data_IF_662621506751
#
_entry.id   IF_662621506751
#
_cell.length_a   1.000
_cell.length_b   1.000
_cell.length_c   1.000
_cell.angle_alpha   90.00
_cell.angle_beta   90.00
_cell.angle_gamma   90.00
#
_symmetry.space_group_name_H-M   'P 1'
#
loop_
_entity.id
_entity.type
_entity.pdbx_description
1 polymer ?
#
# COMPACT_ATOMS: atom_id res chain seq x y z
N UNK A 1 23.86 17.71 26.34
CA UNK A 1 24.06 17.23 24.88
C UNK A 1 23.00 17.64 24.14
N UNK A 2 23.00 18.14 22.83
CA UNK A 2 22.47 19.28 22.19
C UNK A 2 22.43 17.57 21.07
N UNK A 3 21.10 16.92 21.44
CA UNK A 3 21.01 15.76 20.44
C UNK A 3 20.73 16.42 18.88
N UNK A 4 21.95 16.43 17.89
CA UNK A 4 21.45 17.18 16.98
C UNK A 4 20.81 15.88 15.71
N UNK A 5 19.51 16.12 15.60
CA UNK A 5 19.05 15.31 14.84
C UNK A 5 18.98 15.16 13.04
N UNK A 6 19.14 13.81 12.65
CA UNK A 6 19.65 13.71 11.63
C UNK A 6 18.86 14.05 10.13
N UNK A 7 18.86 14.69 9.44
CA UNK A 7 18.11 14.67 8.17
C UNK A 7 17.88 13.63 7.72
N UNK A 8 16.41 13.22 7.37
CA UNK A 8 15.79 12.05 7.03
C UNK A 8 15.65 12.63 5.35
N UNK A 9 15.98 12.12 4.46
CA UNK A 9 15.62 11.80 2.70
C UNK A 9 15.07 10.69 2.19
N UNK A 10 13.57 11.08 1.65
CA UNK A 10 12.64 9.86 1.09
C UNK A 10 12.95 9.78 -0.35
N UNK A 11 12.68 8.80 -0.88
CA UNK A 11 12.23 8.56 -2.27
C UNK A 11 11.63 7.36 -2.75
N UNK A 12 10.53 7.67 -3.66
CA UNK A 12 9.48 6.60 -3.95
C UNK A 12 10.05 5.99 -5.14
N UNK A 13 9.26 5.24 -5.64
CA UNK A 13 9.01 3.97 -6.82
C UNK A 13 7.48 3.43 -6.59
N UNK A 14 6.90 3.42 -7.82
CA UNK A 14 6.17 3.29 -8.14
C UNK A 14 4.95 3.95 -8.21
N UNK A 15 3.22 3.79 -8.56
CA UNK A 15 2.79 4.42 -8.86
C UNK A 15 1.52 5.15 -7.56
N UNK A 16 1.63 6.45 -7.45
CA UNK A 16 0.98 6.68 -5.81
C UNK A 16 -1.03 7.20 -6.88
N UNK A 17 -0.82 7.85 -7.72
CA UNK A 17 -1.80 8.34 -8.34
C UNK A 17 -3.27 7.49 -9.12
N UNK A 18 -3.90 7.88 -10.07
CA UNK A 18 -4.77 7.30 -10.13
C UNK A 18 -5.23 5.96 -10.85
N UNK A 19 -4.16 5.20 -11.16
CA UNK A 19 -3.47 3.84 -11.40
C UNK A 19 -3.22 3.08 -10.54
N UNK A 20 -3.66 2.41 -9.06
CA UNK A 20 -2.75 1.70 -8.37
C UNK A 20 -3.50 0.11 -9.17
N UNK A 21 -3.60 -0.21 -9.71
CA UNK A 21 -3.70 -1.89 -10.56
C UNK A 21 -2.69 -2.07 -12.04
N UNK A 22 -1.75 -0.89 -11.96
CA UNK A 22 -0.66 -0.87 -12.78
C UNK A 22 -0.31 -1.85 -12.84
N UNK A 23 -0.40 -3.54 -13.52
CA UNK A 23 0.15 -4.56 -13.74
C UNK A 23 1.91 -4.61 -13.85
N UNK A 24 2.22 -3.65 -14.29
CA UNK A 24 3.60 -2.78 -14.33
C UNK A 24 4.27 -2.35 -12.94
N UNK A 25 3.68 -2.40 -12.83
CA UNK A 25 3.35 -1.69 -10.88
C UNK A 25 2.96 -1.91 -10.08
N UNK A 26 2.76 -3.21 -9.14
CA UNK A 26 2.03 -3.87 -8.73
C UNK A 26 2.45 -3.28 -7.15
N UNK A 27 3.57 -2.84 -6.97
CA UNK A 27 4.12 -2.16 -5.44
C UNK A 27 4.74 -0.94 -5.66
N UNK A 28 4.09 -0.28 -4.44
CA UNK A 28 4.91 0.72 -3.93
C UNK A 28 5.85 0.99 -3.24
N UNK A 29 6.70 1.67 -3.40
CA UNK A 29 7.87 1.57 -2.22
C UNK A 29 8.67 2.46 -1.63
N UNK A 30 8.13 3.68 -0.60
CA UNK A 30 8.69 4.20 -0.23
C UNK A 30 10.26 4.04 0.94
N UNK A 31 11.58 4.83 0.48
CA UNK A 31 12.75 4.31 1.03
C UNK A 31 12.85 5.76 1.75
N UNK A 32 13.64 5.44 2.76
CA UNK A 32 13.98 6.43 3.56
C UNK A 32 15.82 6.05 3.77
N UNK A 33 16.79 7.54 4.13
CA UNK A 33 17.99 7.33 4.58
C UNK A 33 18.21 8.72 5.28
N UNK A 34 18.89 8.11 6.65
CA UNK A 34 19.94 9.26 7.20
C UNK A 34 21.03 9.63 7.12
N UNK A 35 21.69 9.29 5.53
CA UNK A 35 23.08 9.26 5.25
C UNK A 35 23.85 10.14 5.07
N UNK A 36 24.98 11.25 5.40
CA UNK A 36 25.18 12.29 5.63
C UNK A 36 25.38 12.16 3.77
N UNK A 37 25.49 13.49 3.31
CA UNK A 37 25.89 14.26 2.19
C UNK A 37 27.44 13.15 1.49
N UNK A 38 28.23 13.60 2.84
CA UNK A 38 29.55 13.10 1.68
C UNK A 38 29.51 11.31 1.98
N UNK A 39 29.11 10.99 2.83
CA UNK A 39 28.65 9.41 2.48
C UNK A 39 27.72 8.89 1.59
N UNK A 40 26.91 9.69 1.27
CA UNK A 40 25.91 9.47 0.19
C UNK A 40 26.81 9.58 -1.14
N UNK A 41 27.54 10.30 -1.15
CA UNK A 41 28.42 10.61 -2.43
C UNK A 41 29.45 9.29 -2.95
N UNK A 42 30.36 8.71 -1.30
CA UNK A 42 30.41 7.54 -1.41
C UNK A 42 30.11 6.38 -1.57
N UNK A 43 28.89 6.37 -1.69
CA UNK A 43 27.63 5.22 -1.73
C UNK A 43 27.57 4.82 -3.08
N UNK A 44 26.91 6.76 -4.05
CA UNK A 44 26.78 7.05 -5.44
C UNK A 44 27.88 6.25 -5.97
N UNK A 45 29.43 6.27 -5.84
CA UNK A 45 30.75 6.10 -6.29
C UNK A 45 30.57 4.33 -6.69
N UNK A 46 30.31 3.39 -5.64
CA UNK A 46 30.31 2.52 -5.67
C UNK A 46 29.35 1.48 -6.88
N UNK A 47 28.58 2.41 -6.96
CA UNK A 47 27.60 1.84 -8.24
C UNK A 47 27.71 1.93 -9.62
N UNK A 48 29.21 2.72 -9.63
CA UNK A 48 29.77 3.01 -11.37
C UNK A 48 28.75 3.86 -12.09
N UNK A 49 28.08 4.56 -11.38
CA UNK A 49 27.18 5.79 -12.14
C UNK A 49 28.45 6.59 -12.71
N UNK A 50 28.00 7.09 -13.94
CA UNK A 50 28.47 8.19 -14.82
C UNK A 50 28.37 9.83 -14.52
N UNK A 51 26.62 9.88 -13.82
CA UNK A 51 26.43 10.85 -13.35
C UNK A 51 27.37 10.99 -11.99
N UNK A 52 27.78 12.13 -11.39
CA UNK A 52 28.24 12.48 -10.37
C UNK A 52 27.04 12.76 -9.28
N UNK A 53 26.06 12.88 -9.60
CA UNK A 53 24.84 13.53 -8.29
C UNK A 53 23.72 12.42 -8.64
N UNK A 54 23.52 11.38 -9.25
CA UNK A 54 22.81 10.64 -9.10
C UNK A 54 22.86 9.33 -10.05
N UNK A 55 22.34 8.07 -9.80
CA UNK A 55 22.07 6.48 -9.88
C UNK A 55 20.97 6.39 -10.53
N UNK A 56 20.70 6.02 -11.52
CA UNK A 56 19.06 5.19 -12.25
C UNK A 56 19.26 3.85 -11.87
N UNK A 57 18.42 2.92 -11.32
CA UNK A 57 18.46 1.79 -11.55
C UNK A 57 17.62 1.72 -12.59
N UNK A 58 16.96 2.08 -13.47
CA UNK A 58 16.89 1.73 -14.79
C UNK A 58 17.85 1.70 -15.87
N UNK A 59 18.75 2.60 -15.38
CA UNK A 59 20.33 2.97 -16.58
C UNK A 59 21.55 1.63 -15.91
N UNK A 60 21.59 1.24 -14.74
CA UNK A 60 22.75 0.83 -13.81
C UNK A 60 21.95 -1.05 -14.42
N UNK A 61 21.31 -1.43 -14.08
CA UNK A 61 20.20 -2.41 -14.57
C UNK A 61 20.61 -3.37 -16.02
N UNK A 62 20.97 -2.48 -16.92
CA UNK A 62 21.23 -2.66 -18.77
C UNK A 62 22.47 -3.52 -18.76
N UNK A 63 23.23 -3.14 -17.72
CA UNK A 63 24.72 -3.50 -17.71
C UNK A 63 25.15 -4.42 -16.83
N UNK A 64 26.58 -5.39 -17.01
CA UNK A 64 26.52 -6.36 -15.85
C UNK A 64 27.80 -5.67 -14.57
N UNK A 65 28.09 -4.67 -15.25
CA UNK A 65 29.08 -3.38 -14.26
C UNK A 65 28.19 -2.89 -13.63
N UNK A 66 26.61 -2.27 -13.97
CA UNK A 66 25.89 -1.50 -13.06
C UNK A 66 25.08 -2.76 -12.14
N UNK A 67 25.01 -3.52 -12.87
CA UNK A 67 24.04 -4.83 -11.85
C UNK A 67 25.13 -5.14 -10.19
N UNK A 68 26.88 -5.52 -10.61
CA UNK A 68 27.51 -5.41 -10.04
C UNK A 68 27.69 -4.48 -8.91
N UNK A 69 27.41 -3.10 -9.63
CA UNK A 69 27.52 -1.86 -8.75
C UNK A 69 26.47 -1.38 -7.50
N UNK A 70 25.08 -2.06 -7.99
CA UNK A 70 23.78 -2.11 -7.05
C UNK A 70 24.09 -3.14 -6.25
N UNK A 71 24.98 -4.31 -6.09
CA UNK A 71 25.24 -5.41 -5.14
C UNK A 71 26.28 -4.69 -4.53
N UNK A 72 27.43 -4.00 -4.95
CA UNK A 72 27.97 -3.58 -4.13
C UNK A 72 27.70 -2.32 -2.94
N UNK A 73 26.87 -1.88 -3.95
CA UNK A 73 26.34 -0.66 -2.95
C UNK A 73 24.91 -1.13 -1.67
N UNK A 74 24.49 -2.30 -2.21
CA UNK A 74 23.47 -3.17 -1.57
C UNK A 74 24.24 -3.66 -0.11
N UNK A 75 25.75 -4.40 -0.35
CA UNK A 75 26.69 -4.92 0.28
C UNK A 75 27.77 -3.86 1.68
N UNK A 76 27.62 -2.67 0.91
CA UNK A 76 28.37 -1.57 2.22
C UNK A 76 27.51 -1.57 3.12
N UNK A 77 28.77 -0.58 3.92
CA UNK A 77 27.95 0.11 5.01
C UNK A 77 27.36 0.70 5.35
N UNK A 78 27.07 1.66 4.03
CA UNK A 78 26.16 3.03 3.84
C UNK A 78 24.20 2.41 3.36
N UNK A 79 24.19 0.84 3.49
CA UNK A 79 22.71 0.19 3.53
C UNK A 79 22.90 -0.66 4.32
N UNK A 80 22.19 -0.26 5.72
CA UNK A 80 22.24 -1.19 6.73
C UNK A 80 20.32 -0.60 7.56
N UNK A 81 20.10 -1.33 8.73
CA UNK A 81 18.88 -1.24 9.29
C UNK A 81 19.06 0.57 10.19
N UNK A 82 20.28 1.05 10.39
CA UNK A 82 20.61 2.11 11.17
C UNK A 82 20.13 3.48 10.13
N UNK A 83 20.72 2.97 9.02
CA UNK A 83 20.86 4.23 7.95
C UNK A 83 19.82 4.23 6.73
N UNK A 84 19.26 3.34 6.32
CA UNK A 84 18.17 3.46 5.54
C UNK A 84 16.74 2.04 5.83
N UNK A 85 16.11 2.97 5.73
CA UNK A 85 14.17 2.32 5.86
C UNK A 85 13.87 1.72 4.77
N UNK A 86 13.06 0.50 3.94
CA UNK A 86 12.29 0.45 2.98
C UNK A 86 10.95 0.40 3.49
N UNK A 87 9.96 1.01 2.62
CA UNK A 87 8.51 0.20 3.58
C UNK A 87 7.95 -0.11 1.93
N UNK A 88 7.55 -1.45 1.87
CA UNK A 88 6.66 -1.77 0.70
C UNK A 88 5.33 -2.29 1.07
N UNK A 89 4.45 -2.09 -0.27
CA UNK A 89 2.97 -1.63 -0.38
C UNK A 89 2.67 -2.92 -1.26
N UNK A 90 2.06 -4.01 -1.14
CA UNK A 90 1.26 -4.40 -2.02
C UNK A 90 0.21 -3.48 -2.46
N UNK A 91 0.09 -3.26 -3.56
CA UNK A 91 -1.44 -2.66 -3.79
C UNK A 91 -2.76 -3.42 -4.01
N UNK A 92 -2.72 -4.39 -4.59
CA UNK A 92 -3.77 -5.18 -4.52
C UNK A 92 -4.39 -5.90 -2.87
N UNK A 93 -2.97 -6.00 -2.06
CA UNK A 93 -3.90 -6.49 -0.97
C UNK A 93 -3.96 -4.63 0.11
N UNK A 94 -3.21 -3.67 -0.30
CA UNK A 94 -3.41 -2.74 0.13
C UNK A 94 -5.31 -2.05 -0.04
N UNK A 95 -5.65 -2.02 -1.63
CA UNK A 95 -7.11 -1.92 -1.65
C UNK A 95 -7.83 -2.80 -0.79
N UNK A 96 -7.64 -4.05 -0.64
CA UNK A 96 -8.18 -5.16 0.47
C UNK A 96 -8.46 -4.51 1.42
N UNK A 97 -7.58 -4.21 2.32
CA UNK A 97 -7.39 -3.41 3.58
C UNK A 97 -8.25 -2.75 3.77
N UNK A 98 -8.36 -1.75 2.83
CA UNK A 98 -9.05 -0.51 2.51
C UNK A 98 -10.72 -1.00 2.19
N UNK A 99 -10.76 -1.85 1.84
CA UNK A 99 -12.16 -2.23 1.93
C UNK A 99 -12.85 -2.24 3.40
N UNK A 100 -11.50 -3.23 3.96
CA UNK A 100 -12.44 -3.92 5.05
C UNK A 100 -12.22 -2.61 6.16
N UNK A 101 -11.54 -1.96 6.18
CA UNK A 101 -11.11 -0.68 7.17
C UNK A 101 -12.41 0.71 6.93
N UNK A 102 -12.75 0.65 5.48
CA UNK A 102 -13.53 1.67 5.58
C UNK A 102 -14.89 1.09 5.54
N UNK A 103 -15.10 0.14 5.43
CA UNK A 103 -17.06 -0.71 5.00
C UNK A 103 -17.10 -1.26 6.33
N UNK A 104 -16.22 -2.46 6.60
CA UNK A 104 -16.73 -3.32 7.77
C UNK A 104 -16.12 -2.75 9.06
N UNK A 105 -14.97 -2.42 9.25
CA UNK A 105 -14.59 -1.88 10.21
C UNK A 105 -15.32 -0.86 11.03
N UNK A 106 -15.62 0.52 10.17
CA UNK A 106 -16.58 1.22 10.55
C UNK A 106 -17.83 0.88 10.71
N UNK A 107 -18.18 0.30 9.68
CA UNK A 107 -19.74 -0.51 10.13
C UNK A 107 -19.73 -0.99 11.44
N UNK A 108 -18.77 -2.04 11.88
CA UNK A 108 -18.60 -2.30 12.82
C UNK A 108 -18.51 -1.66 14.36
N UNK A 109 -17.76 -0.74 14.20
CA UNK A 109 -17.30 0.16 15.10
C UNK A 109 -18.46 1.01 15.35
N UNK A 110 -19.19 1.35 14.27
CA UNK A 110 -20.90 2.40 14.94
C UNK A 110 -21.93 1.19 15.47
N UNK A 111 -21.00 0.15 15.89
CA UNK A 111 -22.00 -1.00 16.43
C UNK A 111 -21.19 -1.41 17.91
N UNK A 112 -19.85 -0.54 17.99
CA UNK A 112 -19.54 -1.22 19.30
C UNK A 112 -18.68 -2.28 19.43
N UNK A 113 -18.37 -2.98 18.13
CA UNK A 113 -17.77 -3.80 17.56
C UNK A 113 -16.33 -3.75 16.91
N UNK A 114 -15.21 -3.81 17.98
CA UNK A 114 -13.73 -3.16 17.60
C UNK A 114 -13.02 -4.35 16.71
N UNK A 115 -12.69 -4.43 15.71
CA UNK A 115 -11.91 -5.61 14.48
C UNK A 115 -10.63 -5.25 14.87
N UNK A 116 -9.98 -4.37 15.57
CA UNK A 116 -8.65 -4.13 15.72
C UNK A 116 -8.19 -4.91 16.68
N UNK A 117 -9.29 -5.87 17.61
CA UNK A 117 -8.65 -6.33 18.64
C UNK A 117 -8.48 -7.88 17.93
N UNK A 118 -7.27 -8.22 18.94
CA UNK A 118 -6.69 -9.72 18.29
C UNK A 118 -6.38 -9.45 16.54
N UNK A 119 -6.34 -8.37 16.08
CA UNK A 119 -5.89 -8.26 14.71
C UNK A 119 -7.08 -8.94 13.27
N UNK A 120 -8.49 -9.04 14.13
CA UNK A 120 -9.16 -9.24 13.20
C UNK A 120 -9.43 -8.53 11.45
N UNK A 121 -9.24 -7.09 11.79
CA UNK A 121 -9.31 -6.64 10.57
C UNK A 121 -7.99 -6.92 9.52
N UNK A 122 -6.91 -7.52 9.95
CA UNK A 122 -5.68 -8.08 9.18
C UNK A 122 -6.07 -9.59 8.93
N UNK A 123 -6.63 -10.30 9.59
CA UNK A 123 -7.46 -11.57 9.44
C UNK A 123 -7.96 -11.54 8.00
N UNK A 124 -9.41 -10.64 8.61
CA UNK A 124 -10.20 -10.33 7.69
C UNK A 124 -10.04 -9.84 5.81
N UNK A 125 -8.70 -9.44 5.93
CA UNK A 125 -8.18 -8.52 4.52
C UNK A 125 -7.46 -9.84 3.96
N UNK A 126 -6.51 -10.55 5.19
CA UNK A 126 -6.01 -11.97 4.40
C UNK A 126 -7.02 -12.83 3.59
N UNK A 127 -8.11 -13.35 4.36
CA UNK A 127 -9.13 -13.52 3.84
C UNK A 127 -9.68 -13.00 2.63
N UNK A 128 -10.09 -12.73 2.59
CA UNK A 128 -10.61 -11.28 1.12
C UNK A 128 -9.10 -11.32 0.13
N UNK A 129 -8.28 -11.17 0.52
CA UNK A 129 -6.95 -11.14 -0.66
C UNK A 129 -6.68 -12.58 -1.55
N UNK A 130 -6.92 -13.69 -1.02
CA UNK A 130 -6.92 -14.76 -1.16
C UNK A 130 -7.70 -15.14 -1.85
N UNK A 131 -9.25 -15.13 -0.73
CA UNK A 131 -10.59 -15.69 -1.60
C UNK A 131 -11.04 -15.16 -2.71
N UNK A 132 -11.00 -14.17 -2.88
CA UNK A 132 -11.88 -13.04 -4.26
C UNK A 132 -11.43 -13.72 -5.64
N UNK A 133 -9.89 -14.06 -5.47
CA UNK A 133 -9.33 -14.29 -6.86
C UNK A 133 -9.89 -15.73 -6.70
N UNK A 134 -9.44 -16.39 -6.07
CA UNK A 134 -9.39 -18.03 -6.08
C UNK A 134 -11.04 -18.32 -6.48
N UNK A 135 -12.45 -17.88 -6.17
CA UNK A 135 -13.46 -17.89 -5.96
C UNK A 135 -14.01 -16.75 -7.46
N UNK A 136 -13.36 -16.05 -7.47
CA UNK A 136 -14.00 -15.41 -9.00
C UNK A 136 -13.30 -15.13 -9.92
N UNK A 137 -11.98 -15.50 -10.21
CA UNK A 137 -11.14 -15.00 -10.77
C UNK A 137 -10.28 -13.87 -10.64
N UNK A 138 -9.44 -13.36 -11.20
CA UNK A 138 -8.59 -12.26 -11.47
C UNK A 138 -9.26 -10.85 -12.03
N UNK A 139 -9.97 -11.30 -13.02
CA UNK A 139 -10.61 -10.08 -14.23
C UNK A 139 -11.84 -9.54 -13.19
N UNK A 140 -12.78 -10.36 -12.06
CA UNK A 140 -13.84 -10.11 -11.89
C UNK A 140 -13.35 -9.09 -10.50
N UNK A 141 -12.10 -10.11 -9.52
CA UNK A 141 -11.55 -9.28 -8.64
C UNK A 141 -10.93 -7.55 -9.17
N UNK A 142 -10.75 -8.23 -10.17
CA UNK A 142 -10.13 -6.52 -10.54
C UNK A 142 -10.61 -5.40 -10.65
N UNK A 143 -11.74 -6.01 -11.31
CA UNK A 143 -13.11 -5.12 -11.85
C UNK A 143 -13.64 -4.36 -10.17
N UNK A 144 -13.95 -5.36 -9.32
CA UNK A 144 -14.45 -4.87 -7.99
C UNK A 144 -13.28 -3.89 -7.43
N UNK A 145 -12.01 -4.15 -7.30
CA UNK A 145 -11.24 -3.15 -6.75
C UNK A 145 -11.59 -1.45 -7.56
N UNK A 146 -11.66 -1.74 -8.90
CA UNK A 146 -11.55 -0.23 -10.01
C UNK A 146 -12.93 0.41 -9.07
N UNK A 147 -13.97 -0.48 -9.30
CA UNK A 147 -15.56 0.08 -8.64
C UNK A 147 -15.35 0.57 -7.18
N UNK A 148 -14.06 -0.14 -6.44
CA UNK A 148 -14.04 0.35 -5.16
C UNK A 148 -13.64 2.14 -5.27
N UNK A 149 -12.10 2.12 -5.95
CA UNK A 149 -11.80 3.05 -5.60
C UNK A 149 -12.27 4.37 -6.51
N UNK A 150 -13.30 4.14 -7.69
CA UNK A 150 -13.79 4.92 -8.46
C UNK A 150 -15.26 5.46 -6.96
N UNK A 151 -15.98 4.70 -6.22
CA UNK A 151 -16.70 4.97 -5.32
C UNK A 151 -15.96 6.19 -4.21
N UNK A 152 -14.83 5.24 -3.74
CA UNK A 152 -13.91 6.34 -2.95
C UNK A 152 -13.27 8.11 -3.56
N UNK A 153 -13.39 7.93 -5.36
CA UNK A 153 -12.57 9.06 -5.52
C UNK A 153 -13.95 9.88 -6.02
N UNK A 154 -15.43 9.34 -6.04
CA UNK A 154 -16.58 10.15 -6.73
C UNK A 154 -17.37 10.41 -5.58
N UNK A 155 -18.17 9.13 -5.09
CA UNK A 155 -19.15 9.17 -3.58
C UNK A 155 -20.42 9.70 -4.05
N UNK A 156 -20.44 9.26 -5.66
CA UNK A 156 -21.40 9.88 -6.34
C UNK A 156 -22.66 8.26 -5.85
N UNK A 157 -23.97 8.75 -5.97
CA UNK A 157 -24.87 7.35 -5.93
C UNK A 157 -24.48 6.54 -6.89
N UNK A 158 -24.10 6.80 -8.42
CA UNK A 158 -23.94 5.75 -9.40
C UNK A 158 -22.38 5.02 -8.48
N UNK A 159 -21.73 5.58 -8.48
CA UNK A 159 -19.96 4.89 -8.51
C UNK A 159 -20.30 3.98 -6.99
N UNK A 160 -21.18 4.53 -6.07
CA UNK A 160 -21.80 3.46 -4.94
C UNK A 160 -22.37 2.51 -5.31
N UNK A 161 -23.55 2.25 -6.27
CA UNK A 161 -24.86 1.48 -6.62
C UNK A 161 -23.39 0.78 -7.66
N UNK A 162 -22.56 0.64 -8.53
CA UNK A 162 -22.07 -0.07 -9.08
C UNK A 162 -20.57 -0.79 -8.50
N UNK A 163 -20.36 0.06 -7.24
CA UNK A 163 -19.33 -1.20 -6.71
C UNK A 163 -20.44 -1.83 -6.07
N UNK A 164 -21.80 -2.22 -5.32
CA UNK A 164 -22.63 -2.69 -4.74
C UNK A 164 -22.79 -4.13 -5.76
N UNK A 165 -23.26 -3.46 -7.07
CA UNK A 165 -23.71 -4.33 -8.25
C UNK A 165 -22.57 -5.41 -8.18
N UNK A 166 -21.29 -4.76 -8.17
CA UNK A 166 -20.36 -5.62 -8.51
C UNK A 166 -20.41 -6.64 -7.49
N UNK A 167 -20.02 -6.21 -6.01
CA UNK A 167 -20.10 -7.05 -4.68
C UNK A 167 -21.03 -8.32 -5.08
N UNK A 168 -22.13 -8.16 -5.65
CA UNK A 168 -23.60 -8.75 -5.77
C UNK A 168 -23.78 -10.13 -6.93
N UNK A 169 -23.00 -9.35 -7.83
CA UNK A 169 -22.50 -10.38 -8.79
C UNK A 169 -21.36 -11.48 -8.14
N UNK A 170 -20.28 -10.58 -7.55
CA UNK A 170 -19.37 -11.89 -7.06
C UNK A 170 -19.93 -12.68 -5.83
N UNK A 171 -21.62 -12.48 -5.34
CA UNK A 171 -21.81 -13.41 -4.92
C UNK A 171 -22.27 -14.78 -5.39
N UNK A 172 -22.30 -14.58 -6.77
CA UNK A 172 -23.20 -16.03 -7.27
C UNK A 172 -21.39 -16.46 -8.05
N UNK A 173 -20.20 -16.40 -7.67
CA UNK A 173 -19.02 -16.51 -8.45
C UNK A 173 -18.91 -18.41 -7.87
N UNK A 174 -19.38 -18.59 -6.72
CA UNK A 174 -19.35 -19.92 -6.10
C UNK A 174 -20.53 -20.32 -4.99
N UNK A 175 -21.04 -21.14 -5.21
CA UNK A 175 -21.78 -21.76 -4.23
C UNK A 175 -21.23 -22.22 -2.54
N UNK A 176 -20.33 -21.98 -2.34
CA UNK A 176 -19.25 -22.19 -1.23
C UNK A 176 -20.38 -21.05 0.03
N UNK A 177 -21.02 -21.44 1.01
CA UNK A 177 -21.89 -20.72 1.78
C UNK A 177 -20.25 -19.79 2.60
N UNK A 178 -19.70 -20.58 3.44
CA UNK A 178 -18.40 -19.50 4.03
C UNK A 178 -17.90 -18.18 2.98
N UNK A 179 -17.50 -18.75 1.45
CA UNK A 179 -17.53 -17.89 0.96
C UNK A 179 -18.42 -16.41 0.49
N UNK A 180 -19.61 -16.78 0.43
CA UNK A 180 -21.41 -16.01 0.39
C UNK A 180 -20.89 -15.15 1.55
N UNK A 181 -21.12 -15.99 2.81
CA UNK A 181 -21.34 -15.13 4.05
C UNK A 181 -20.10 -13.93 4.13
N UNK A 182 -18.65 -14.29 3.61
CA UNK A 182 -17.46 -13.43 3.53
C UNK A 182 -18.08 -12.24 2.71
N UNK A 183 -18.39 -12.22 1.70
CA UNK A 183 -19.38 -11.22 0.83
C UNK A 183 -20.05 -10.61 1.69
N UNK A 184 -21.13 -11.43 2.07
CA UNK A 184 -22.28 -10.46 2.60
C UNK A 184 -21.82 -9.31 4.14
N UNK A 185 -20.60 -9.64 4.49
CA UNK A 185 -20.19 -8.42 5.10
C UNK A 185 -19.90 -7.47 4.72
N UNK A 186 -19.55 -7.40 3.39
CA UNK A 186 -19.22 -5.57 2.57
C UNK A 186 -20.85 -5.39 1.92
N UNK A 187 -21.50 -6.49 1.67
CA UNK A 187 -23.27 -5.99 0.89
C UNK A 187 -23.89 -5.46 2.24
N UNK A 188 -23.95 -5.71 3.70
CA UNK A 188 -24.54 -5.20 5.00
C UNK A 188 -24.38 -3.74 4.93
N UNK A 189 -22.73 -3.37 4.34
CA UNK A 189 -22.21 -1.81 5.00
C UNK A 189 -23.30 -1.00 3.76
N UNK A 190 -23.65 -1.45 2.57
CA UNK A 190 -24.50 -0.66 1.80
C UNK A 190 -26.00 0.41 2.42
N UNK A 191 -26.20 0.01 3.68
CA UNK A 191 -27.25 0.35 4.29
C UNK A 191 -26.86 1.91 4.79
N UNK A 192 -25.62 1.61 5.63
CA UNK A 192 -24.83 2.72 6.33
C UNK A 192 -24.42 3.71 5.00
N UNK A 193 -23.76 3.57 4.00
CA UNK A 193 -22.70 3.86 3.46
C UNK A 193 -22.32 5.26 3.42
N UNK A 194 -23.50 5.98 3.46
CA UNK A 194 -23.69 7.73 3.38
C UNK A 194 -22.72 8.49 4.76
N UNK A 195 -22.68 7.61 5.99
CA UNK A 195 -22.39 7.63 7.30
C UNK A 195 -20.98 7.25 6.95
N UNK A 196 -20.62 5.78 6.28
CA UNK A 196 -19.27 5.52 6.32
C UNK A 196 -18.04 6.03 5.59
N UNK A 197 -18.86 6.55 4.44
CA UNK A 197 -18.19 7.47 3.56
C UNK A 197 -18.45 9.29 4.11
N UNK A 198 -18.61 9.28 4.83
CA UNK A 198 -18.52 10.75 5.83
C UNK A 198 -16.96 10.88 6.14
N UNK A 199 -16.30 12.01 6.13
CA UNK A 199 -15.26 12.25 5.98
C UNK A 199 -13.68 11.78 5.52
N UNK A 200 -14.48 10.51 4.78
CA UNK A 200 -13.53 9.38 3.64
C UNK A 200 -12.93 10.67 2.55
N UNK A 201 -11.45 10.55 2.63
CA UNK A 201 -10.84 11.48 1.41
C UNK A 201 -9.89 10.69 0.47
N UNK A 202 -9.97 11.24 -0.85
CA UNK A 202 -9.47 10.30 -2.00
C UNK A 202 -8.45 9.96 -1.52
N UNK A 203 -7.26 10.83 -0.91
CA UNK A 203 -6.34 10.69 -0.36
C UNK A 203 -5.90 9.36 0.70
N UNK A 204 -7.12 9.17 1.15
CA UNK A 204 -7.42 7.48 1.63
C UNK A 204 -6.08 6.20 0.55
N UNK A 205 -6.90 6.81 -0.50
CA UNK A 205 -6.17 5.49 -1.61
C UNK A 205 -4.46 5.79 -1.64
N UNK A 206 -4.02 6.55 -0.96
CA UNK A 206 -2.55 6.98 -1.77
C UNK A 206 -1.68 6.49 -0.62
N UNK A 207 -0.88 5.26 -1.18
CA UNK A 207 -0.17 4.39 -0.05
C UNK A 207 1.15 4.99 0.57
N UNK A 208 1.53 6.26 -0.08
CA UNK A 208 2.79 7.16 -0.14
C UNK A 208 2.27 8.03 2.11
N UNK A 209 0.81 7.54 2.24
CA UNK A 209 1.01 8.43 3.66
C UNK A 209 0.76 6.94 4.54
N UNK A 210 0.41 6.30 4.50
CA UNK A 210 0.70 5.43 5.61
C UNK A 210 2.32 4.93 5.74
N UNK A 211 2.62 5.01 4.91
CA UNK A 211 4.75 4.66 4.69
C UNK A 211 5.12 5.88 5.17
N UNK A 212 4.61 7.33 4.94
CA UNK A 212 5.16 8.47 5.40
C UNK A 212 5.38 7.66 6.89
N UNK A 213 4.28 7.76 7.71
CA UNK A 213 3.48 7.41 8.98
C UNK A 213 4.77 6.46 9.43
N UNK A 214 4.79 4.97 9.04
CA UNK A 214 5.17 4.25 9.29
C UNK A 214 6.85 4.33 9.42
N UNK A 215 7.76 5.12 8.32
CA UNK A 215 8.88 5.61 8.14
C UNK A 215 8.99 6.88 10.17
N UNK A 216 8.11 7.80 9.98
CA UNK A 216 8.19 8.29 11.15
C UNK A 216 8.26 7.68 12.77
N UNK A 217 7.06 6.77 12.30
CA UNK A 217 7.75 5.88 13.63
C UNK A 217 8.77 5.06 14.28
N UNK A 218 9.64 4.69 12.76
CA UNK A 218 10.43 3.85 12.67
C UNK A 218 11.89 4.85 13.03
N UNK A 219 11.72 6.20 12.45
CA UNK A 219 12.94 7.02 12.96
C UNK A 219 12.90 7.58 14.21
N UNK A 220 11.29 7.79 14.45
CA UNK A 220 11.43 8.34 16.00
C UNK A 220 11.89 7.58 16.86
N UNK A 221 11.86 5.91 17.00
CA UNK A 221 12.35 5.14 17.77
C UNK A 221 13.86 5.14 18.24
N UNK A 222 14.86 5.72 17.10
CA UNK A 222 16.47 5.65 17.02
C UNK A 222 16.50 7.28 17.52
N UNK A 223 15.91 8.07 17.03
CA UNK A 223 15.99 9.43 17.97
C UNK A 223 14.98 10.20 18.09
N UNK A 224 14.60 9.60 19.41
CA UNK A 224 13.73 10.13 20.50
C UNK A 224 13.25 11.90 20.39
#
# INVERSE_FOLDING_TARGET
>A
MLYIKPDIFFDESGNTGGNLLDPLQPVFTLSSSSISKQDALKALELTGSKSPTEAHFKTLRRRKSGQDGIIRLLESKYVNEENVKIYLVDKKYMLTAKIVDILIETWCSNRGIDLYINGQNLALSNVYYFCFPAFCGEEKTEVMYQCFMNMIRSQSTESIDEFYRVIDELKICSSDKIFTDIINRISITRSDIDDILEGVEKSTLDPSIPSLFRHCVEWGKLYP
#
